data_IF_341291185739
#
_entry.id   IF_341291185739
#
_cell.length_a   1.000
_cell.length_b   1.000
_cell.length_c   1.000
_cell.angle_alpha   90.00
_cell.angle_beta   90.00
_cell.angle_gamma   90.00
#
_symmetry.space_group_name_H-M   'P 1'
#
loop_
_entity.id
_entity.type
_entity.pdbx_description
1 polymer ?
#
# COMPACT_ATOMS: atom_id res chain seq x y z
N UNK A 1 -14.65 -0.54 13.32
CA UNK A 1 -15.51 -1.28 12.25
C UNK A 1 -14.66 -2.31 11.47
N UNK A 2 -14.85 -3.86 11.18
CA UNK A 2 -14.44 -4.90 9.99
C UNK A 2 -14.26 -3.88 8.78
N UNK A 3 -13.03 -4.42 8.09
CA UNK A 3 -13.00 -4.37 6.54
C UNK A 3 -13.96 -4.58 5.97
N UNK A 4 -14.75 -5.43 6.26
CA UNK A 4 -15.73 -6.32 6.11
C UNK A 4 -17.42 -5.27 5.39
N UNK A 5 -17.23 -4.44 6.61
CA UNK A 5 -18.33 -3.13 6.88
C UNK A 5 -17.69 -1.89 5.89
N UNK A 6 -16.93 -1.77 6.07
CA UNK A 6 -16.68 -0.65 5.44
C UNK A 6 -16.73 -0.56 3.46
N UNK A 7 -16.13 -2.45 2.61
CA UNK A 7 -16.38 -2.45 1.97
C UNK A 7 -17.49 -2.73 1.64
N UNK A 8 -18.50 -3.18 2.30
CA UNK A 8 -20.41 -3.19 2.22
C UNK A 8 -20.91 -1.50 1.62
N UNK A 9 -20.20 -0.73 2.42
CA UNK A 9 -21.00 0.62 2.35
C UNK A 9 -20.27 1.36 0.98
N UNK A 10 -18.88 0.95 0.30
CA UNK A 10 -18.21 1.59 -0.76
C UNK A 10 -19.02 0.88 -1.86
N UNK A 11 -19.50 -0.53 -2.09
CA UNK A 11 -20.16 -1.29 -2.58
C UNK A 11 -21.80 -1.12 -2.88
N UNK A 12 -22.19 0.02 -1.98
CA UNK A 12 -23.62 0.39 -2.14
C UNK A 12 -23.63 1.15 -3.12
N UNK A 13 -23.06 1.70 -3.95
CA UNK A 13 -22.69 2.57 -5.42
C UNK A 13 -21.84 1.38 -6.50
N UNK A 14 -22.71 0.78 -7.29
CA UNK A 14 -21.99 -0.53 -8.05
C UNK A 14 -21.28 0.21 -9.14
N UNK A 15 -21.94 0.93 -9.23
CA UNK A 15 -21.32 2.04 -10.78
C UNK A 15 -20.11 2.71 -10.33
N UNK A 16 -19.91 3.15 -9.09
CA UNK A 16 -18.60 3.97 -8.74
C UNK A 16 -17.58 2.47 -8.18
N UNK A 17 -17.84 1.28 -7.76
CA UNK A 17 -17.06 0.50 -7.51
C UNK A 17 -16.33 -0.27 -8.56
N UNK A 18 -17.79 -0.56 -10.18
CA UNK A 18 -17.06 -0.70 -11.02
C UNK A 18 -15.85 0.31 -12.05
N UNK A 19 -16.51 1.66 -12.03
CA UNK A 19 -15.49 2.40 -12.40
C UNK A 19 -14.44 2.58 -11.77
N UNK A 20 -13.87 2.04 -10.36
CA UNK A 20 -12.65 1.99 -9.26
C UNK A 20 -11.82 0.76 -9.58
N UNK A 21 -13.00 -0.03 -10.13
CA UNK A 21 -12.22 -1.82 -10.71
C UNK A 21 -11.52 -1.01 -11.44
N UNK A 22 -12.25 -0.45 -12.72
CA UNK A 22 -11.35 -0.48 -14.29
C UNK A 22 -10.52 0.22 -14.27
N UNK A 23 -10.12 1.38 -13.61
CA UNK A 23 -9.28 2.52 -13.38
C UNK A 23 -7.77 1.78 -12.66
N UNK A 24 -8.05 1.01 -12.04
CA UNK A 24 -6.90 -0.07 -11.18
C UNK A 24 -6.89 -1.02 -12.63
N UNK A 25 -7.57 -1.28 -13.16
CA UNK A 25 -7.25 -2.53 -13.95
C UNK A 25 -6.54 -2.19 -15.03
N UNK A 26 -6.88 -0.49 -15.81
CA UNK A 26 -5.99 -0.37 -16.78
C UNK A 26 -5.04 0.00 -16.40
N UNK A 27 -4.33 0.68 -15.23
CA UNK A 27 -2.89 0.50 -14.45
C UNK A 27 -2.18 -0.70 -14.68
N UNK A 28 -3.04 -1.93 -14.27
CA UNK A 28 -2.93 -2.79 -13.84
C UNK A 28 -2.03 -3.38 -15.56
N UNK A 29 -3.10 -3.24 -16.40
CA UNK A 29 -3.05 -3.62 -18.35
C UNK A 29 -1.20 -2.87 -18.34
N UNK A 30 -1.57 -1.43 -18.34
CA UNK A 30 -0.30 -0.94 -19.01
C UNK A 30 1.27 -1.32 -18.03
N UNK A 31 1.42 -1.81 -16.83
CA UNK A 31 2.34 -2.83 -16.24
C UNK A 31 2.51 -3.55 -17.29
N UNK A 32 1.62 -4.88 -17.38
CA UNK A 32 1.84 -6.15 -18.40
C UNK A 32 2.10 -5.39 -19.48
N UNK A 33 1.79 -4.36 -20.32
CA UNK A 33 2.22 -4.37 -21.29
C UNK A 33 3.74 -3.83 -21.15
N UNK A 34 4.28 -3.08 -20.23
CA UNK A 34 5.40 -2.78 -20.13
C UNK A 34 6.91 -3.22 -19.72
N UNK A 35 6.27 -4.93 -19.02
CA UNK A 35 6.36 -5.73 -19.36
C UNK A 35 7.26 -6.49 -19.59
N UNK A 36 6.23 -6.43 -20.41
CA UNK A 36 6.45 -7.62 -21.78
C UNK A 36 7.35 -7.36 -22.76
N UNK A 37 8.02 -6.17 -22.94
CA UNK A 37 9.10 -5.99 -23.86
C UNK A 37 10.76 -6.10 -22.66
N UNK A 38 10.56 -6.70 -22.05
CA UNK A 38 11.93 -7.14 -21.05
C UNK A 38 12.19 -8.20 -20.96
N UNK A 39 12.68 -8.99 -21.98
CA UNK A 39 13.11 -10.90 -21.97
C UNK A 39 13.41 -10.83 -20.41
N UNK A 40 14.27 -10.66 -20.13
CA UNK A 40 15.06 -10.29 -18.55
C UNK A 40 14.33 -10.36 -17.30
N UNK A 41 13.11 -9.72 -17.43
CA UNK A 41 12.48 -9.52 -16.35
C UNK A 41 12.35 -10.43 -15.17
N UNK A 42 11.89 -11.58 -15.48
CA UNK A 42 12.10 -12.32 -14.44
C UNK A 42 13.49 -12.33 -13.13
N UNK A 43 14.29 -12.29 -14.42
CA UNK A 43 15.70 -11.57 -13.55
C UNK A 43 16.28 -10.60 -12.97
N UNK A 44 15.58 -10.00 -13.68
CA UNK A 44 15.56 -8.58 -12.98
C UNK A 44 14.79 -8.64 -11.57
N UNK A 45 13.56 -9.03 -11.49
CA UNK A 45 13.08 -9.46 -10.49
C UNK A 45 13.73 -10.21 -9.41
N UNK A 46 14.35 -11.55 -9.53
CA UNK A 46 15.26 -12.19 -9.01
C UNK A 46 16.47 -11.08 -8.32
N UNK A 47 16.99 -10.39 -8.94
CA UNK A 47 17.82 -9.79 -8.48
C UNK A 47 17.73 -8.69 -7.57
N UNK A 48 16.53 -7.84 -8.15
CA UNK A 48 16.01 -6.88 -6.51
C UNK A 48 15.54 -8.19 -5.57
N UNK A 49 15.31 -8.82 -5.72
CA UNK A 49 14.65 -9.76 -4.17
C UNK A 49 16.13 -10.08 -3.30
N UNK A 50 16.98 -10.58 -4.34
CA UNK A 50 18.43 -10.74 -3.94
C UNK A 50 18.85 -9.62 -3.35
N UNK A 51 19.20 -8.36 -3.69
CA UNK A 51 19.48 -7.21 -3.16
C UNK A 51 18.61 -7.23 -1.92
N UNK A 52 17.65 -7.25 -1.61
CA UNK A 52 17.32 -6.68 -0.13
C UNK A 52 17.03 -7.56 0.46
N UNK A 53 17.49 -9.03 0.06
CA UNK A 53 17.74 -10.26 0.82
C UNK A 53 18.79 -9.97 1.71
N UNK A 54 19.95 -9.60 0.96
CA UNK A 54 20.94 -9.05 1.33
C UNK A 54 21.49 -7.64 2.61
N UNK A 55 20.47 -7.00 2.23
CA UNK A 55 20.31 -5.78 2.67
C UNK A 55 19.40 -6.31 3.86
N UNK A 56 18.68 -6.85 4.05
CA UNK A 56 18.07 -7.19 5.44
C UNK A 56 18.85 -8.08 6.17
N UNK A 57 19.97 -8.82 5.76
CA UNK A 57 20.23 -9.86 6.12
C UNK A 57 21.60 -9.40 7.00
N UNK A 58 22.05 -7.74 6.48
CA UNK A 58 22.93 -6.90 6.85
C UNK A 58 22.88 -5.53 6.87
N UNK A 59 21.68 -5.69 7.72
CA UNK A 59 20.80 -4.27 7.60
C UNK A 59 21.47 -2.93 8.38
N UNK A 60 21.87 -3.44 9.24
CA UNK A 60 22.79 -2.56 10.74
C UNK A 60 24.07 -1.93 10.05
N UNK A 61 24.73 -2.75 9.24
CA UNK A 61 26.21 -2.29 8.54
C UNK A 61 25.61 -1.62 7.72
N UNK A 62 24.64 -1.72 6.54
CA UNK A 62 24.64 -0.64 5.87
C UNK A 62 24.05 0.77 6.18
N UNK A 63 23.19 0.64 7.43
CA UNK A 63 23.10 1.68 8.04
C UNK A 63 23.90 2.61 8.71
N UNK A 64 24.82 2.27 9.15
CA UNK A 64 26.33 2.56 9.37
C UNK A 64 26.94 3.31 8.83
N UNK A 65 27.28 2.40 7.86
CA UNK A 65 27.37 2.96 6.25
C UNK A 65 27.00 3.95 5.65
N UNK A 66 25.90 3.90 5.11
CA UNK A 66 24.88 5.40 5.01
C UNK A 66 25.37 6.61 6.20
N UNK A 67 24.92 6.18 7.34
CA UNK A 67 25.33 7.61 8.35
C UNK A 67 26.94 7.94 8.05
N UNK A 68 27.55 6.99 8.15
CA UNK A 68 29.36 7.27 7.77
C UNK A 68 29.24 8.67 6.81
N UNK A 69 29.10 7.90 5.22
CA UNK A 69 28.79 8.45 4.34
C UNK A 69 27.96 9.65 4.20
N UNK A 70 26.80 10.19 4.68
CA UNK A 70 26.10 11.17 4.79
C UNK A 70 26.36 12.34 5.56
N UNK A 71 27.10 11.95 6.80
CA UNK A 71 27.76 12.71 7.92
C UNK A 71 29.08 12.72 7.17
N UNK A 72 29.91 12.36 6.40
CA UNK A 72 30.97 13.15 5.47
C UNK A 72 30.65 14.06 4.53
N UNK A 73 29.24 14.15 3.75
CA UNK A 73 28.84 14.94 2.88
C UNK A 73 27.85 16.12 3.06
N UNK A 74 28.28 16.18 4.95
CA UNK A 74 27.63 17.67 5.40
C UNK A 74 26.17 17.43 6.18
N UNK A 75 25.60 16.06 6.02
CA UNK A 75 24.10 15.73 6.22
C UNK A 75 24.25 15.22 7.46
N UNK A 76 22.97 16.07 7.98
CA UNK A 76 23.36 15.28 9.82
C UNK A 76 21.84 14.18 9.43
N UNK A 77 22.08 12.96 10.25
CA UNK A 77 21.28 12.22 10.45
C UNK A 77 21.13 11.81 11.52
N UNK A 78 19.59 11.50 12.03
CA UNK A 78 19.02 11.48 13.30
C UNK A 78 18.39 10.17 13.18
N UNK A 79 18.34 9.24 13.77
CA UNK A 79 17.64 8.22 14.52
C UNK A 79 16.32 8.18 14.92
N UNK A 80 15.03 7.45 14.80
CA UNK A 80 13.88 7.95 15.24
C UNK A 80 13.52 5.98 15.94
N UNK A 81 13.36 6.16 17.36
CA UNK A 81 13.04 4.61 17.45
C UNK A 81 11.69 4.32 16.91
N UNK A 82 10.21 5.46 17.34
CA UNK A 82 9.28 5.34 16.55
C UNK A 82 8.65 6.63 16.05
N UNK A 83 7.43 6.89 15.69
CA UNK A 83 6.79 8.09 15.27
C UNK A 83 6.74 9.21 16.45
N UNK A 84 6.74 8.97 17.68
CA UNK A 84 6.59 10.34 18.48
C UNK A 84 8.25 10.90 18.50
N UNK A 85 9.18 10.20 18.48
CA UNK A 85 10.19 10.30 18.56
C UNK A 85 10.76 10.92 17.04
N UNK A 86 10.05 10.22 16.11
CA UNK A 86 10.44 11.03 14.44
C UNK A 86 9.80 12.50 14.64
N UNK A 87 8.94 12.69 15.17
CA UNK A 87 7.84 13.96 15.23
C UNK A 87 8.83 14.76 16.26
N UNK A 88 9.00 14.75 17.07
CA UNK A 88 9.66 15.59 17.83
C UNK A 88 11.13 15.84 17.65
N UNK A 89 11.86 15.03 16.26
CA UNK A 89 13.19 15.35 15.88
C UNK A 89 12.79 15.99 14.60
N UNK A 90 12.04 16.10 13.69
CA UNK A 90 11.16 17.05 12.66
C UNK A 90 10.38 18.27 13.44
N UNK A 91 10.02 18.12 14.30
CA UNK A 91 9.51 19.52 14.76
C UNK A 91 11.15 20.61 15.85
N UNK A 92 11.76 20.00 16.12
CA UNK A 92 13.02 20.54 16.55
C UNK A 92 13.56 20.69 15.74
N UNK A 93 13.68 20.26 14.40
CA UNK A 93 14.61 21.25 13.68
C UNK A 93 13.91 22.47 12.92
N UNK A 94 12.70 22.10 12.64
CA UNK A 94 11.61 23.19 12.27
C UNK A 94 11.68 24.30 13.28
N UNK A 95 11.62 24.02 14.60
CA UNK A 95 11.62 24.82 15.78
C UNK A 95 13.09 25.75 15.77
N UNK A 96 14.30 25.47 15.76
CA UNK A 96 15.40 26.05 15.50
C UNK A 96 15.15 26.92 14.55
N UNK A 97 14.51 26.76 13.51
CA UNK A 97 14.66 27.17 11.96
C UNK A 97 13.67 28.32 12.24
N UNK A 98 12.32 28.55 13.38
CA UNK A 98 11.34 29.08 13.37
C UNK A 98 10.61 28.83 12.39
N UNK A 99 10.77 28.33 11.58
CA UNK A 99 9.48 27.80 10.58
C UNK A 99 8.05 27.50 11.23
N UNK A 100 7.80 28.26 10.44
CA UNK A 100 5.95 28.49 10.59
C UNK A 100 4.90 27.60 9.31
N UNK A 101 5.86 27.28 8.17
CA UNK A 101 5.29 26.96 7.18
C UNK A 101 6.83 25.73 6.54
N UNK A 102 5.71 24.48 6.02
CA UNK A 102 6.69 23.70 5.26
C UNK A 102 5.53 23.15 3.80
N UNK A 103 6.46 22.60 3.10
CA UNK A 103 6.30 21.83 1.72
C UNK A 103 6.56 20.54 1.94
N UNK A 104 5.96 19.81 2.16
CA UNK A 104 5.57 18.28 1.65
C UNK A 104 5.49 18.21 0.95
N UNK A 105 6.14 16.72 0.15
CA UNK A 105 6.52 15.96 -0.85
C UNK A 105 5.40 14.36 -0.78
N UNK A 106 5.46 13.76 -0.76
CA UNK A 106 5.06 12.47 -0.19
C UNK A 106 5.34 11.75 0.29
N UNK A 107 4.85 11.08 1.31
CA UNK A 107 5.86 10.44 2.43
C UNK A 107 4.90 9.32 3.11
N UNK A 108 4.81 8.02 2.60
CA UNK A 108 4.15 7.37 3.35
C UNK A 108 4.62 6.85 4.95
N UNK A 109 6.23 7.33 5.01
CA UNK A 109 6.50 7.51 6.27
C UNK A 109 5.91 8.28 7.66
N UNK A 110 6.12 9.41 6.72
CA UNK A 110 5.15 10.95 7.72
C UNK A 110 4.00 10.51 7.72
N UNK A 111 3.32 9.83 6.91
CA UNK A 111 1.50 9.09 7.64
C UNK A 111 1.65 8.10 8.33
N UNK A 112 2.11 7.18 8.08
CA UNK A 112 2.60 6.59 9.06
C UNK A 112 2.62 6.86 10.90
N UNK A 113 3.42 8.37 10.52
CA UNK A 113 4.13 8.90 11.82
C UNK A 113 2.55 9.74 12.36
N UNK A 114 1.74 10.26 11.25
CA UNK A 114 0.63 10.98 11.44
C UNK A 114 1.74 12.66 11.99
N UNK A 115 2.83 12.73 11.23
CA UNK A 115 3.49 14.17 11.20
C UNK A 115 2.56 15.39 10.68
N UNK A 116 1.57 15.38 9.70
CA UNK A 116 1.05 16.63 9.57
C UNK A 116 -0.12 17.29 10.69
N UNK A 117 -0.63 16.31 11.55
CA UNK A 117 -1.47 16.40 12.68
C UNK A 117 -0.80 16.92 13.71
N UNK A 118 0.25 16.27 13.67
CA UNK A 118 1.69 16.59 15.00
C UNK A 118 1.83 18.11 14.79
N UNK A 119 2.52 18.85 13.72
CA UNK A 119 2.65 19.75 12.90
C UNK A 119 1.87 20.98 13.08
N UNK A 120 0.74 20.68 12.39
CA UNK A 120 -0.62 21.77 12.61
C UNK A 120 -1.12 21.80 14.13
N UNK A 121 -1.17 20.82 14.91
CA UNK A 121 -1.60 21.00 16.59
C UNK A 121 -0.37 22.31 16.85
N UNK A 122 0.66 22.42 16.48
CA UNK A 122 1.54 23.52 16.95
C UNK A 122 2.01 24.44 15.80
N UNK A 123 0.77 24.51 15.20
CA UNK A 123 0.82 26.28 14.22
C UNK A 123 1.61 26.40 13.78
N UNK A 124 2.26 24.68 12.86
CA UNK A 124 3.17 24.67 11.71
C UNK A 124 2.17 24.09 10.43
N UNK A 125 2.14 25.52 9.47
CA UNK A 125 1.21 25.03 8.20
C UNK A 125 1.88 24.30 7.42
N UNK A 126 1.55 22.83 6.82
CA UNK A 126 1.99 21.98 6.09
C UNK A 126 0.77 21.87 5.04
N UNK A 127 2.04 21.76 3.70
CA UNK A 127 1.33 22.24 2.47
C UNK A 127 1.92 20.61 1.35
N UNK A 128 0.83 19.87 1.47
CA UNK A 128 1.48 18.98 0.17
C UNK A 128 0.97 18.99 -0.96
N UNK A 129 2.52 18.59 -1.44
CA UNK A 129 2.97 19.49 -2.86
C UNK A 129 2.81 18.16 -4.17
N UNK A 130 2.74 16.86 -3.17
CA UNK A 130 2.07 16.22 -4.79
C UNK A 130 0.74 16.33 -5.06
N UNK A 131 0.46 16.09 -6.21
CA UNK A 131 -1.27 16.29 -6.32
C UNK A 131 -2.21 15.42 -5.71
N UNK A 132 -2.18 14.60 -5.61
CA UNK A 132 -3.05 13.44 -5.30
C UNK A 132 -3.06 13.59 -3.94
N UNK A 133 -1.78 14.18 -2.96
CA UNK A 133 -1.85 14.55 -1.55
C UNK A 133 -2.29 15.48 -1.27
N UNK A 134 -2.34 16.66 -1.91
CA UNK A 134 -3.00 17.94 -1.93
C UNK A 134 -4.79 17.61 -2.27
N UNK A 135 -5.30 17.22 -2.94
CA UNK A 135 -6.48 17.20 -3.39
C UNK A 135 -7.04 16.24 -1.84
N UNK A 136 -6.69 15.13 -1.61
CA UNK A 136 -6.83 14.49 -0.24
C UNK A 136 -6.83 15.06 1.04
N UNK A 137 -5.69 15.93 1.16
CA UNK A 137 -5.48 17.11 2.05
C UNK A 137 -6.52 18.15 2.21
N UNK A 138 -6.91 18.89 0.87
CA UNK A 138 -8.38 19.32 1.09
C UNK A 138 -9.29 18.71 1.20
N UNK A 139 -9.76 17.61 1.13
CA UNK A 139 -10.53 16.70 1.51
C UNK A 139 -10.33 15.88 3.17
N UNK A 140 -9.49 16.48 3.84
CA UNK A 140 -9.28 15.95 4.96
C UNK A 140 -9.48 14.74 5.27
N UNK A 141 -8.61 13.60 4.09
CA UNK A 141 -9.37 12.20 3.85
C UNK A 141 -7.98 11.16 4.20
N UNK A 142 -7.62 10.46 4.41
CA UNK A 142 -6.37 9.44 4.24
C UNK A 142 -6.57 9.04 2.63
N UNK A 143 -5.52 9.00 2.18
CA UNK A 143 -4.91 8.02 1.21
C UNK A 143 -5.44 6.74 0.72
N UNK A 144 -6.05 6.59 -0.13
CA UNK A 144 -6.64 5.51 -0.64
C UNK A 144 -5.56 4.28 -1.37
N UNK A 145 -4.49 5.20 -2.08
CA UNK A 145 -3.63 4.14 -2.72
C UNK A 145 -1.91 4.88 -2.30
N UNK A 146 -1.43 4.26 -2.09
CA UNK A 146 0.27 4.49 -1.83
C UNK A 146 1.25 5.02 -3.59
N UNK A 147 0.58 4.74 -4.50
CA UNK A 147 1.06 5.66 -5.62
C UNK A 147 -0.17 6.89 -5.98
N UNK A 148 -1.37 6.46 -6.16
CA UNK A 148 -2.21 7.60 -6.73
C UNK A 148 -3.27 7.66 -5.43
N UNK A 149 -2.77 8.75 -4.22
CA UNK A 149 -3.81 8.60 -3.02
C UNK A 149 -5.34 9.16 -3.45
N UNK A 150 -5.51 9.67 -4.69
CA UNK A 150 -6.88 10.23 -4.82
C UNK A 150 -7.57 9.51 -6.07
N UNK A 151 -6.98 8.15 -6.49
CA UNK A 151 -7.68 7.16 -7.24
C UNK A 151 -9.03 6.94 -7.38
N UNK A 152 -9.80 7.33 -5.60
CA UNK A 152 -11.13 6.58 -5.79
C UNK A 152 -12.09 7.98 -6.21
N UNK A 153 -11.48 9.58 -6.29
CA UNK A 153 -12.29 10.34 -7.19
C UNK A 153 -12.21 10.70 -8.30
N UNK A 154 -12.97 10.79 -8.75
CA UNK A 154 -12.74 11.61 -10.57
C UNK A 154 -12.83 12.92 -10.65
N UNK A 155 -12.27 12.85 -11.79
CA UNK A 155 -12.12 14.26 -12.31
C UNK A 155 -12.83 15.11 -11.91
N UNK A 156 -14.15 15.22 -12.45
CA UNK A 156 -15.68 16.42 -12.02
C UNK A 156 -15.43 16.65 -10.24
N UNK A 157 -14.94 15.33 -9.81
CA UNK A 157 -15.29 16.10 -7.97
C UNK A 157 -13.84 16.55 -7.00
N UNK A 158 -12.52 16.18 -8.46
CA UNK A 158 -11.84 16.77 -8.43
C UNK A 158 -11.67 18.67 -8.69
N UNK A 159 -12.58 18.60 -10.06
CA UNK A 159 -13.01 20.22 -10.48
C UNK A 159 -14.00 20.82 -9.49
N UNK A 160 -14.88 20.26 -8.94
CA UNK A 160 -15.74 21.10 -7.83
C UNK A 160 -14.69 21.56 -6.66
N UNK A 161 -14.04 20.44 -6.26
CA UNK A 161 -13.16 20.48 -4.86
C UNK A 161 -12.27 22.18 -5.43
N UNK A 162 -11.96 21.91 -6.32
CA UNK A 162 -10.82 22.99 -6.79
C UNK A 162 -11.95 24.28 -6.82
N UNK A 163 -12.69 24.26 -7.45
CA UNK A 163 -13.75 25.80 -7.80
C UNK A 163 -13.99 26.23 -6.07
N UNK A 164 -13.96 25.13 -5.34
CA UNK A 164 -14.54 25.59 -3.73
C UNK A 164 -13.24 26.11 -2.97
N UNK A 165 -11.78 25.42 -3.49
CA UNK A 165 -10.70 26.02 -2.54
C UNK A 165 -9.92 27.05 -3.28
N UNK A 166 -9.46 26.89 -4.76
CA UNK A 166 -8.79 27.21 -5.76
C UNK A 166 -9.30 28.09 -6.28
N UNK A 167 -10.70 28.14 -6.43
CA UNK A 167 -11.21 29.82 -7.58
C UNK A 167 -11.50 28.90 -8.30
N UNK A 168 -10.99 28.10 -9.25
CA UNK A 168 -11.46 27.93 -10.60
C UNK A 168 -12.46 27.68 -11.10
N UNK A 169 -12.98 27.91 -12.36
CA UNK A 169 -14.23 27.92 -12.95
C UNK A 169 -15.37 26.57 -13.03
N UNK A 170 -16.51 26.69 -12.13
CA UNK A 170 -17.55 25.94 -11.79
C UNK A 170 -17.73 24.82 -12.72
N UNK A 171 -17.71 23.52 -12.50
CA UNK A 171 -18.02 22.30 -13.40
C UNK A 171 -17.01 21.79 -14.57
N UNK A 172 -15.56 23.11 -14.03
CA UNK A 172 -14.39 22.40 -15.16
C UNK A 172 -14.18 20.98 -14.29
N UNK A 173 -13.71 19.98 -15.42
CA UNK A 173 -13.31 18.41 -15.56
C UNK A 173 -12.01 18.55 -16.31
N UNK A 174 -11.80 19.26 -17.01
CA UNK A 174 -10.71 19.21 -17.53
C UNK A 174 -9.09 18.86 -16.96
N UNK A 175 -8.32 17.65 -17.01
CA UNK A 175 -7.08 17.17 -16.53
C UNK A 175 -5.93 17.87 -16.42
N UNK A 176 -6.01 18.96 -17.27
CA UNK A 176 -4.73 19.47 -17.88
C UNK A 176 -5.19 21.29 -17.06
N UNK A 177 -6.15 21.69 -17.13
CA UNK A 177 -6.73 23.35 -16.48
C UNK A 177 -6.36 22.86 -14.92
N UNK A 178 -7.43 21.82 -14.88
CA UNK A 178 -7.49 21.10 -13.00
C UNK A 178 -5.58 21.45 -12.60
N UNK A 179 -4.81 20.64 -13.59
CA UNK A 179 -3.44 20.41 -12.86
C UNK A 179 -2.73 21.79 -12.81
N UNK A 180 -3.04 22.75 -14.18
CA UNK A 180 -2.31 23.93 -13.83
C UNK A 180 -2.99 24.72 -13.12
N UNK A 181 -4.24 24.90 -12.57
CA UNK A 181 -4.75 25.59 -11.21
C UNK A 181 -4.09 25.40 -10.27
N UNK A 182 -3.69 23.99 -10.06
CA UNK A 182 -3.51 23.48 -8.78
C UNK A 182 -1.83 24.13 -8.98
N UNK A 183 -0.86 24.03 -9.96
CA UNK A 183 0.37 24.39 -10.04
C UNK A 183 0.65 25.67 -9.96
N UNK A 184 -0.15 26.75 -9.85
CA UNK A 184 -0.40 28.40 -10.07
C UNK A 184 -0.42 28.45 -8.03
N UNK A 185 -1.48 27.43 -7.67
CA UNK A 185 -1.78 27.36 -6.08
C UNK A 185 -0.93 27.28 -5.64
N UNK A 186 -0.16 25.98 -5.84
CA UNK A 186 1.52 25.32 -5.64
C UNK A 186 2.50 26.52 -4.81
N UNK A 187 2.70 27.18 -6.38
CA UNK A 187 4.15 28.04 -6.46
C UNK A 187 3.99 29.04 -5.70
N UNK A 188 2.91 30.20 -5.20
CA UNK A 188 3.32 30.92 -4.28
C UNK A 188 3.74 29.98 -2.81
N UNK A 189 3.16 29.20 -2.57
CA UNK A 189 3.46 28.23 -1.17
C UNK A 189 5.04 27.28 -1.32
N UNK A 190 5.46 27.09 -2.63
CA UNK A 190 6.79 26.74 -2.52
C UNK A 190 7.70 27.97 -2.32
N UNK A 191 7.10 29.03 -2.76
CA UNK A 191 8.40 30.13 -2.75
C UNK A 191 8.34 30.68 -1.12
N UNK A 192 7.07 30.89 -0.16
CA UNK A 192 7.03 30.95 0.77
C UNK A 192 7.59 30.42 1.48
N UNK A 193 7.86 28.67 1.39
CA UNK A 193 7.95 27.54 2.68
C UNK A 193 9.63 27.92 2.86
N UNK A 194 9.94 27.40 4.36
CA UNK A 194 11.14 27.18 4.97
C UNK A 194 11.76 26.38 5.05
N UNK A 195 10.91 25.29 4.97
CA UNK A 195 11.84 23.96 5.35
C UNK A 195 10.88 22.85 4.56
N UNK A 196 11.50 21.97 3.42
CA UNK A 196 10.53 21.11 2.67
C UNK A 196 11.28 19.23 3.42
N UNK A 197 10.14 19.00 2.96
CA UNK A 197 9.81 17.77 3.64
C UNK A 197 9.81 16.42 3.01
N UNK A 198 11.13 15.64 2.37
CA UNK A 198 10.09 14.25 1.26
C UNK A 198 10.59 12.98 1.98
N UNK A 199 9.81 12.30 1.16
CA UNK A 199 10.46 10.69 2.02
C UNK A 199 11.23 10.36 0.80
N UNK A 200 11.74 8.76 1.21
CA UNK A 200 12.56 8.56 0.58
C UNK A 200 12.40 7.12 -0.44
N UNK A 201 12.59 7.06 -1.46
CA UNK A 201 12.69 5.65 -2.33
C UNK A 201 13.41 4.62 -2.02
N UNK A 202 14.63 5.30 -2.08
CA UNK A 202 15.50 4.99 -1.85
C UNK A 202 17.05 5.29 -1.01
N UNK A 203 17.70 5.27 -0.11
CA UNK A 203 19.09 5.38 -0.15
C UNK A 203 20.44 4.26 -0.12
N UNK A 204 21.44 5.33 -0.92
CA UNK A 204 22.18 4.44 -1.07
C UNK A 204 23.78 4.61 0.05
N UNK A 205 23.54 3.27 0.44
CA UNK A 205 24.69 3.25 1.54
C UNK A 205 26.26 3.41 1.04
N UNK A 206 26.92 3.27 0.01
CA UNK A 206 27.82 3.56 -0.96
C UNK A 206 28.23 4.83 -0.67
N UNK A 207 27.51 5.87 -1.19
CA UNK A 207 27.18 7.45 -1.82
C UNK A 207 26.89 7.92 -0.13
N UNK A 208 26.11 7.60 0.53
CA UNK A 208 25.56 8.49 1.86
C UNK A 208 24.18 9.43 1.24
N UNK A 209 23.91 9.09 -0.24
CA UNK A 209 22.97 9.56 -0.75
C UNK A 209 21.29 9.31 -0.50
N UNK A 210 19.75 10.18 -0.63
CA UNK A 210 19.08 9.66 -0.84
C UNK A 210 18.10 9.88 -1.94
N UNK A 211 17.89 9.22 -2.63
CA UNK A 211 17.02 9.57 -4.32
C UNK A 211 15.52 9.26 -3.97
N UNK A 212 14.73 10.17 -5.00
CA UNK A 212 13.15 10.60 -4.44
C UNK A 212 12.68 10.82 -5.99
N UNK A 213 11.89 9.42 -6.01
CA UNK A 213 11.32 9.28 -7.78
C UNK A 213 9.90 10.06 -7.73
N UNK A 214 9.74 10.68 -8.61
CA UNK A 214 8.43 11.73 -8.73
C UNK A 214 8.43 11.60 -10.32
N UNK A 215 7.23 11.89 -10.79
CA UNK A 215 6.58 12.23 -12.07
C UNK A 215 6.18 13.93 -12.07
N UNK A 216 6.32 14.40 -10.89
CA UNK A 216 5.53 15.71 -11.32
C UNK A 216 6.77 16.97 -10.74
N UNK A 217 7.83 16.41 -9.85
CA UNK A 217 8.90 17.44 -10.14
C UNK A 217 8.38 18.79 -8.78
N UNK A 218 7.74 18.03 -7.57
CA UNK A 218 7.46 18.55 -6.94
C UNK A 218 8.11 18.84 -5.61
N UNK A 219 8.74 17.28 -5.73
CA UNK A 219 10.13 17.09 -4.53
C UNK A 219 10.89 18.35 -4.58
N UNK A 220 11.38 17.97 -5.81
CA UNK A 220 12.94 18.73 -6.33
C UNK A 220 12.66 20.14 -6.01
N UNK A 221 11.52 21.02 -6.06
CA UNK A 221 11.28 22.22 -6.06
C UNK A 221 11.07 22.40 -5.30
N UNK A 222 10.56 21.81 -4.10
CA UNK A 222 10.29 21.77 -2.46
C UNK A 222 12.12 21.72 -2.10
N UNK A 223 12.38 20.86 -2.50
CA UNK A 223 14.14 21.07 -1.80
C UNK A 223 15.00 21.92 -2.12
N UNK A 224 14.73 22.37 -3.33
CA UNK A 224 16.37 23.36 -3.85
C UNK A 224 15.75 24.68 -3.75
N UNK A 225 14.27 25.46 -3.50
CA UNK A 225 14.20 26.77 -2.63
C UNK A 225 13.96 26.58 -1.39
N UNK A 226 13.81 25.79 -0.56
CA UNK A 226 13.67 25.55 0.73
C UNK A 226 15.33 25.46 1.92
N UNK A 227 15.91 26.26 2.79
CA UNK A 227 16.73 26.58 3.42
C UNK A 227 17.44 25.44 3.82
N UNK A 228 16.11 24.93 4.34
CA UNK A 228 15.85 23.28 5.60
C UNK A 228 15.75 22.13 4.45
N UNK A 229 16.09 21.28 4.67
CA UNK A 229 16.03 19.99 4.06
C UNK A 229 15.46 18.73 4.21
N UNK A 230 14.66 18.52 4.99
CA UNK A 230 14.46 16.92 5.48
C UNK A 230 14.28 15.38 4.71
N UNK A 231 14.58 14.82 4.90
CA UNK A 231 13.78 13.44 4.44
C UNK A 231 14.22 12.37 5.05
N UNK A 232 12.80 12.09 5.24
CA UNK A 232 12.62 10.76 6.18
C UNK A 232 12.23 9.54 5.94
N UNK A 233 13.01 8.27 6.39
CA UNK A 233 13.04 6.87 5.86
C UNK A 233 13.19 6.16 6.55
N UNK A 234 12.46 5.24 6.07
CA UNK A 234 12.54 3.73 7.09
C UNK A 234 13.99 3.13 7.22
N UNK A 235 14.02 2.10 8.14
CA UNK A 235 15.30 1.59 7.79
C UNK A 235 15.53 0.58 6.85
N UNK A 236 14.71 0.11 6.08
CA UNK A 236 14.15 -0.56 5.14
C UNK A 236 14.76 -0.38 3.57
N UNK A 237 14.92 1.30 3.56
CA UNK A 237 14.66 1.82 2.33
C UNK A 237 16.62 1.92 1.64
N UNK A 238 17.33 1.12 2.84
CA UNK A 238 18.57 0.85 2.36
C UNK A 238 18.78 0.05 0.71
N UNK A 239 20.21 0.98 -0.18
CA UNK A 239 20.34 -0.43 -0.83
C UNK A 239 21.68 -0.05 -0.47
N UNK A 240 22.67 -1.20 -1.17
CA UNK A 240 24.02 -1.08 -0.73
C UNK A 240 24.82 -0.32 -1.94
N UNK A 241 24.66 -0.07 -2.90
CA UNK A 241 25.09 0.27 -4.45
C UNK A 241 24.53 1.03 -5.26
N UNK A 242 24.92 1.79 -5.76
CA UNK A 242 24.47 3.08 -6.86
C UNK A 242 23.90 2.27 -8.00
N UNK A 243 25.36 1.26 -8.36
CA UNK A 243 24.71 0.24 -9.34
C UNK A 243 23.20 -0.18 -9.28
N UNK A 244 22.95 -0.01 -8.11
CA UNK A 244 21.60 -1.34 -7.54
C UNK A 244 20.69 0.18 -7.93
N UNK A 245 20.76 1.10 -8.07
CA UNK A 245 19.36 1.98 -8.62
C UNK A 245 18.79 1.57 -9.94
N UNK A 246 19.80 1.16 -10.99
CA UNK A 246 19.53 0.52 -12.25
C UNK A 246 18.38 -0.50 -12.12
N UNK A 247 18.42 -1.00 -11.29
CA UNK A 247 17.70 -2.30 -10.85
C UNK A 247 16.37 -1.74 -10.28
N UNK A 248 16.36 -1.01 -9.41
CA UNK A 248 14.86 -0.85 -8.40
C UNK A 248 14.02 0.44 -9.38
N UNK A 249 14.81 1.55 -10.03
CA UNK A 249 14.15 2.00 -10.84
C UNK A 249 13.37 1.04 -12.02
N UNK A 250 13.90 0.44 -13.04
CA UNK A 250 13.03 -0.05 -13.48
C UNK A 250 12.41 -1.00 -13.60
N UNK A 251 12.29 -1.29 -12.32
CA UNK A 251 10.92 -1.63 -11.33
C UNK A 251 9.77 -1.50 -10.94
N UNK A 252 10.06 -0.35 -9.80
CA UNK A 252 9.59 0.63 -9.31
C UNK A 252 8.45 1.14 -10.27
N UNK A 253 9.05 1.89 -11.49
CA UNK A 253 8.07 2.55 -12.31
C UNK A 253 6.85 1.69 -13.27
N UNK A 254 7.73 0.68 -13.86
CA UNK A 254 6.90 -0.20 -14.31
C UNK A 254 6.06 -0.94 -13.83
N UNK A 255 6.24 -1.49 -12.60
CA UNK A 255 5.57 -2.10 -11.68
C UNK A 255 4.24 -1.13 -11.35
N UNK A 256 4.59 0.43 -11.18
CA UNK A 256 3.44 1.01 -10.20
C UNK A 256 2.43 1.85 -11.33
N UNK A 257 3.08 2.04 -12.82
CA UNK A 257 2.54 2.91 -13.36
C UNK A 257 2.69 2.15 -14.89
N UNK A 258 3.44 1.47 -14.91
CA UNK A 258 3.51 0.88 -16.89
C UNK A 258 5.09 1.79 -17.22
N UNK A 259 5.16 2.40 -16.51
CA UNK A 259 5.94 3.87 -17.36
C UNK A 259 7.35 2.93 -17.02
N UNK A 260 8.50 3.24 -17.90
CA UNK A 260 9.50 2.45 -18.05
C UNK A 260 10.49 3.11 -16.97
N UNK A 261 10.42 4.23 -16.78
CA UNK A 261 11.35 5.19 -15.29
C UNK A 261 10.43 6.32 -15.15
N UNK A 262 9.96 7.01 -13.49
CA UNK A 262 9.77 7.66 -13.01
C UNK A 262 10.07 9.31 -14.36
N UNK A 263 9.71 9.87 -14.45
CA UNK A 263 9.93 11.64 -14.77
C UNK A 263 11.33 12.25 -14.20
N UNK A 264 11.52 11.62 -13.26
CA UNK A 264 12.51 12.65 -12.42
C UNK A 264 13.18 12.02 -11.26
N UNK A 265 13.92 11.29 -11.10
CA UNK A 265 14.95 10.17 -10.36
C UNK A 265 16.11 11.51 -9.61
N UNK A 266 15.90 11.79 -8.59
CA UNK A 266 16.67 12.98 -8.35
C UNK A 266 17.14 12.61 -6.84
N UNK A 267 18.58 12.79 -6.65
CA UNK A 267 19.68 12.15 -6.16
C UNK A 267 19.87 12.95 -5.02
N UNK A 268 20.13 13.62 -3.51
CA UNK A 268 20.39 13.99 -2.66
C UNK A 268 21.71 13.79 -2.10
N UNK A 269 22.55 14.16 -2.21
CA UNK A 269 24.13 13.67 -1.63
C UNK A 269 24.25 15.01 -0.76
N UNK A 270 23.94 16.28 -0.46
CA UNK A 270 24.44 17.40 0.11
C UNK A 270 23.82 18.05 0.10
N UNK A 271 23.32 19.16 1.34
CA UNK A 271 22.55 19.96 1.54
C UNK A 271 23.66 21.34 0.26
N UNK A 272 22.33 22.22 0.25
CA UNK A 272 22.74 23.43 -0.80
C UNK A 272 23.61 24.31 -0.28
N UNK A 273 24.60 25.07 -1.21
CA UNK A 273 25.11 26.17 -0.82
C UNK A 273 24.75 26.98 0.58
N UNK A 274 24.99 26.79 1.38
CA UNK A 274 23.67 27.99 2.73
C UNK A 274 22.88 27.58 3.47
N UNK A 275 22.57 26.51 3.42
CA UNK A 275 21.02 25.54 3.19
C UNK A 275 21.45 24.16 4.19
N UNK A 276 20.74 23.67 4.75
CA UNK A 276 20.69 22.21 5.83
C UNK A 276 20.21 21.25 4.87
N UNK A 277 20.62 19.64 5.62
CA UNK A 277 20.11 18.87 4.98
C UNK A 277 20.19 17.96 6.10
N UNK A 278 18.86 16.96 6.71
CA UNK A 278 18.77 15.72 7.21
C UNK A 278 18.16 14.82 6.38
N UNK A 279 18.61 13.85 7.39
CA UNK A 279 17.99 12.83 6.91
C UNK A 279 17.70 12.35 8.40
N UNK A 280 16.23 11.55 8.81
CA UNK A 280 15.56 11.09 10.03
C UNK A 280 15.13 9.72 9.44
N UNK A 281 15.71 8.83 10.02
CA UNK A 281 16.09 7.88 10.10
C UNK A 281 15.27 6.74 11.01
N UNK A 282 13.98 5.90 10.27
CA UNK A 282 12.68 5.52 12.02
C UNK A 282 12.98 4.14 11.27
N UNK A 283 12.30 3.70 12.56
CA UNK A 283 12.20 1.84 12.71
C UNK A 283 11.03 1.77 12.63
N UNK A 284 9.76 2.62 14.15
CA UNK A 284 8.40 1.98 13.89
C UNK A 284 8.30 0.93 13.53
N UNK A 285 8.94 -0.09 14.01
CA UNK A 285 8.45 -1.54 14.58
C UNK A 285 9.24 -2.09 13.04
N UNK A 286 10.00 -1.93 12.40
CA UNK A 286 10.02 -2.65 11.34
C UNK A 286 11.48 -3.71 11.96
N UNK A 287 12.26 -3.83 12.62
CA UNK A 287 13.06 -4.33 13.29
C UNK A 287 12.45 -5.49 14.00
N UNK A 288 11.40 -4.94 14.55
CA UNK A 288 10.51 -6.35 15.65
C UNK A 288 9.63 -7.22 13.85
N UNK A 289 9.46 -6.63 12.88
CA UNK A 289 8.80 -7.12 11.90
C UNK A 289 10.03 -8.20 11.49
N UNK A 290 11.40 -7.50 10.92
CA UNK A 290 12.63 -7.99 10.83
C UNK A 290 12.45 -9.58 11.15
N UNK A 291 12.80 -9.38 13.10
CA UNK A 291 12.61 -10.70 13.44
C UNK A 291 11.69 -11.57 13.62
N UNK A 292 10.78 -11.61 12.56
CA UNK A 292 9.56 -12.49 12.18
C UNK A 292 10.17 -13.48 10.74
N UNK A 293 10.61 -14.26 11.45
CA UNK A 293 11.13 -15.37 10.16
C UNK A 293 9.56 -14.98 8.71
N UNK A 294 8.78 -15.55 8.95
CA UNK A 294 7.15 -15.66 8.55
C UNK A 294 7.00 -14.40 7.54
N UNK A 295 7.35 -13.05 7.97
CA UNK A 295 7.44 -11.82 7.75
C UNK A 295 7.97 -11.07 7.16
N UNK A 296 9.19 -11.18 7.11
CA UNK A 296 10.68 -10.16 7.19
C UNK A 296 10.62 -10.08 5.56
N UNK A 297 9.70 -10.81 4.74
CA UNK A 297 9.93 -10.82 3.59
C UNK A 297 9.40 -9.38 3.25
N UNK A 298 8.44 -9.00 3.82
CA UNK A 298 7.52 -7.76 3.85
C UNK A 298 7.94 -7.08 3.58
N UNK A 299 9.27 -6.94 4.40
CA UNK A 299 10.44 -5.31 4.67
C UNK A 299 10.95 -5.10 3.16
N UNK A 300 11.04 -6.32 2.04
CA UNK A 300 11.79 -6.17 0.79
C UNK A 300 10.95 -5.14 -0.61
N UNK A 301 9.57 -4.42 0.66
CA UNK A 301 8.89 -3.52 -0.35
C UNK A 301 9.37 -2.35 -0.78
N UNK A 302 9.19 -2.16 -2.33
CA UNK A 302 9.39 -0.32 -2.76
C UNK A 302 8.45 0.30 -2.90
N UNK A 303 7.67 -0.15 -2.16
CA UNK A 303 5.67 0.71 -2.34
C UNK A 303 5.29 1.09 -3.57
N UNK A 304 5.40 -0.20 -4.82
CA UNK A 304 5.04 0.31 -6.00
C UNK A 304 3.91 0.18 -6.06
N UNK A 305 3.04 -0.25 -5.07
CA UNK A 305 1.78 -0.35 -5.54
C UNK A 305 0.98 -1.53 -6.20
N UNK A 306 1.81 -2.62 -6.93
CA UNK A 306 1.58 -3.34 -7.61
C UNK A 306 0.53 -4.34 -7.58
N UNK A 307 0.65 -5.07 -6.03
CA UNK A 307 -0.01 -5.67 -5.15
C UNK A 307 -1.78 -5.04 -4.71
N UNK A 308 -2.02 -4.07 -4.72
CA UNK A 308 -3.11 -3.49 -5.06
C UNK A 308 -3.83 -3.42 -6.21
N UNK A 309 -2.99 -2.84 -7.24
CA UNK A 309 -3.90 -2.96 -8.69
C UNK A 309 -4.29 -4.26 -9.39
N UNK A 310 -3.37 -5.25 -8.47
CA UNK A 310 -3.96 -6.83 -9.28
C UNK A 310 -4.92 -7.28 -8.43
N UNK A 311 -5.60 -6.70 -6.77
CA UNK A 311 -6.19 -7.62 -5.95
C UNK A 311 -7.19 -7.00 -6.22
N UNK A 312 -8.15 -8.43 -6.02
CA UNK A 312 -9.38 -8.25 -6.78
C UNK A 312 -10.27 -7.77 -5.34
N UNK A 313 -10.12 -8.18 -3.94
CA UNK A 313 -10.53 -7.69 -3.04
C UNK A 313 -10.61 -6.00 -3.32
N UNK A 314 -9.26 -5.40 -3.14
CA UNK A 314 -8.76 -3.68 -3.12
C UNK A 314 -9.45 -3.03 -4.12
N UNK A 315 -9.64 -3.96 -5.39
CA UNK A 315 -10.28 -3.14 -6.47
C UNK A 315 -11.68 -2.87 -6.82
N UNK A 316 -12.44 -3.91 -5.60
CA UNK A 316 -14.13 -3.96 -5.63
C UNK A 316 -14.23 -3.15 -4.44
N UNK A 317 -13.00 -2.95 -2.79
CA UNK A 317 -13.40 -2.78 -1.95
C UNK A 317 -13.22 -1.21 -1.66
N UNK A 318 -11.92 -0.74 -2.56
CA UNK A 318 -11.70 1.04 -2.28
C UNK A 318 -10.48 0.63 -0.93
N UNK A 319 -9.35 1.36 -1.03
CA UNK A 319 -8.31 1.80 -0.43
C UNK A 319 -8.77 2.19 1.47
N UNK A 320 -9.97 3.26 1.92
CA UNK A 320 -10.25 3.38 2.70
C UNK A 320 -11.29 2.14 3.53
N UNK A 321 -11.48 0.67 2.52
CA UNK A 321 -12.00 -0.29 3.35
C UNK A 321 -10.82 -0.92 4.59
N UNK A 322 -9.67 -0.70 4.17
CA UNK A 322 -8.68 -1.19 4.90
C UNK A 322 -8.27 -0.59 6.71
N UNK A 323 -8.66 0.45 6.48
CA UNK A 323 -8.78 1.24 7.91
C UNK A 323 -7.21 1.49 8.42
N UNK A 324 -5.50 1.56 7.54
CA UNK A 324 -4.54 1.67 8.02
C UNK A 324 -3.98 2.91 6.97
N UNK A 325 -2.98 3.39 7.35
CA UNK A 325 -2.14 3.86 6.52
C UNK A 325 -1.62 3.38 5.19
N UNK A 326 -1.57 1.98 5.22
CA UNK A 326 -0.73 1.41 4.33
C UNK A 326 -2.06 0.36 4.08
N UNK A 327 -2.72 0.57 3.15
CA UNK A 327 -3.93 0.04 2.72
C UNK A 327 -3.32 -1.65 1.68
N UNK A 328 -4.37 -1.94 1.46
CA UNK A 328 -4.19 -3.31 0.03
C UNK A 328 -3.27 -4.45 1.03
N UNK A 329 -3.33 -5.30 0.11
CA UNK A 329 -2.43 -6.70 0.65
C UNK A 329 -0.96 -6.48 0.85
N UNK A 330 -0.03 -5.67 0.79
CA UNK A 330 0.94 -5.41 1.41
C UNK A 330 0.72 -4.90 2.93
N UNK A 331 -0.10 -3.84 3.21
CA UNK A 331 -0.49 -3.26 4.50
C UNK A 331 -1.02 -4.25 5.29
N UNK A 332 -2.34 -5.15 4.77
CA UNK A 332 -2.66 -6.45 5.45
C UNK A 332 -1.44 -7.56 5.94
N UNK A 333 -0.24 -7.15 5.65
CA UNK A 333 0.82 -7.87 6.16
C UNK A 333 0.94 -7.12 7.61
N UNK A 334 1.52 -6.19 6.97
CA UNK A 334 2.40 -5.10 7.99
C UNK A 334 1.49 -4.66 9.14
N UNK A 335 0.17 -4.15 9.16
CA UNK A 335 -0.61 -3.82 10.13
C UNK A 335 -1.21 -4.91 11.42
N UNK A 336 -1.04 -6.23 11.19
CA UNK A 336 -0.83 -7.06 12.09
C UNK A 336 -0.11 -7.23 12.84
N UNK A 337 1.22 -7.17 12.37
CA UNK A 337 2.15 -6.34 12.87
C UNK A 337 2.33 -5.75 14.19
N UNK A 338 2.11 -4.63 13.88
CA UNK A 338 1.71 -3.82 15.01
C UNK A 338 0.33 -4.03 15.67
N UNK A 339 -0.62 -3.72 15.58
CA UNK A 339 -1.58 -4.30 16.44
C UNK A 339 -2.77 -5.55 16.10
N UNK A 340 -2.10 -6.89 16.13
CA UNK A 340 -2.73 -8.14 15.83
C UNK A 340 -4.24 -8.09 16.40
N UNK A 341 -4.44 -7.14 17.32
CA UNK A 341 -6.45 -7.60 17.76
C UNK A 341 -7.42 -6.12 17.13
N UNK A 342 -6.84 -5.26 16.56
CA UNK A 342 -7.32 -4.08 15.77
C UNK A 342 -7.03 -4.74 14.19
N UNK A 343 -6.17 -4.76 13.89
CA UNK A 343 -5.87 -5.32 12.21
C UNK A 343 -6.02 -6.99 12.00
N UNK A 344 -6.22 -7.67 12.81
CA UNK A 344 -6.40 -9.19 12.60
C UNK A 344 -7.06 -9.44 11.93
N UNK A 345 -8.53 -8.41 11.34
CA UNK A 345 -9.65 -9.02 10.49
C UNK A 345 -8.81 -8.48 8.68
N UNK A 346 -7.83 -7.92 8.69
CA UNK A 346 -7.44 -7.61 7.38
C UNK A 346 -6.46 -8.84 6.82
N UNK A 347 -6.04 -9.64 7.44
CA UNK A 347 -5.69 -11.05 6.57
C UNK A 347 -6.70 -11.73 5.87
N UNK A 348 -7.68 -11.74 6.14
CA UNK A 348 -8.93 -12.14 5.58
C UNK A 348 -9.76 -11.34 4.51
N UNK A 349 -8.75 -10.28 4.65
CA UNK A 349 -9.13 -9.18 3.13
C UNK A 349 -8.53 -9.66 1.80
N UNK A 350 -8.58 -10.67 1.61
CA UNK A 350 -7.92 -11.75 0.71
C UNK A 350 -8.05 -12.83 -0.04
N UNK A 351 -8.37 -13.15 -0.87
CA UNK A 351 -8.98 -14.75 -1.40
C UNK A 351 -8.26 -15.42 -1.55
N UNK A 352 -6.35 -14.98 -1.08
CA UNK A 352 -5.40 -16.35 -1.37
C UNK A 352 -5.19 -16.21 -2.79
N UNK A 353 -5.74 -15.66 -3.59
CA UNK A 353 -5.46 -16.06 -5.11
C UNK A 353 -3.72 -16.29 -5.45
N UNK A 354 -2.96 -15.54 -4.83
CA UNK A 354 -1.71 -15.69 -5.17
C UNK A 354 -1.20 -14.63 -6.08
N UNK A 355 -2.31 -14.12 -6.59
CA UNK A 355 -2.23 -12.59 -7.92
C UNK A 355 -0.73 -11.83 -7.57
N UNK A 356 -1.20 -10.74 -5.79
CA UNK A 356 -0.29 -10.04 -5.62
C UNK A 356 1.34 -10.77 -5.45
N UNK A 357 1.23 -12.11 -5.33
CA UNK A 357 2.78 -12.61 -4.92
C UNK A 357 3.35 -12.57 -6.19
N UNK A 358 2.96 -13.33 -7.29
CA UNK A 358 2.96 -13.36 -8.91
C UNK A 358 3.47 -11.69 -9.25
N UNK A 359 2.70 -10.89 -9.34
CA UNK A 359 3.38 -9.68 -9.69
C UNK A 359 3.90 -8.78 -8.49
N UNK A 360 4.91 -8.85 -7.21
CA UNK A 360 5.35 -8.29 -6.62
C UNK A 360 6.87 -7.81 -7.39
N UNK A 361 7.34 -6.89 -7.64
CA UNK A 361 8.89 -6.68 -8.25
C UNK A 361 10.38 -7.46 -7.64
N UNK A 362 10.10 -7.20 -5.98
CA UNK A 362 10.80 -8.20 -5.46
C UNK A 362 10.48 -9.13 -4.66
N UNK A 363 9.54 -9.68 -5.17
CA UNK A 363 9.16 -11.07 -4.94
C UNK A 363 8.68 -11.68 -3.81
N UNK A 364 7.92 -10.76 -3.04
CA UNK A 364 7.30 -10.85 -1.95
C UNK A 364 6.02 -11.70 -1.64
N UNK A 365 6.34 -12.95 -0.84
CA UNK A 365 5.15 -14.23 -0.60
C UNK A 365 3.96 -13.26 -0.32
N UNK A 366 3.45 -12.70 -0.25
CA UNK A 366 2.40 -11.65 0.18
C UNK A 366 0.84 -12.71 0.34
N UNK A 367 0.61 -13.29 -0.68
CA UNK A 367 -0.30 -14.45 -0.10
C UNK A 367 -0.11 -15.44 0.92
N UNK A 368 1.01 -16.17 0.83
CA UNK A 368 1.45 -17.35 2.33
C UNK A 368 1.61 -16.75 3.48
N UNK A 369 2.27 -15.10 3.59
CA UNK A 369 2.21 -14.40 4.83
C UNK A 369 0.74 -13.80 5.47
N UNK A 370 -0.10 -13.53 4.27
CA UNK A 370 -1.68 -13.43 5.11
C UNK A 370 -1.72 -14.92 5.04
N UNK A 371 -1.73 -15.96 4.86
CA UNK A 371 -2.18 -17.07 5.12
C UNK A 371 -1.68 -17.68 6.79
N UNK A 372 -0.38 -17.24 6.95
CA UNK A 372 0.43 -17.37 7.94
C UNK A 372 -0.39 -16.28 9.38
N UNK A 373 -0.65 -15.27 9.03
CA UNK A 373 -1.57 -14.54 9.55
C UNK A 373 -2.78 -14.64 10.17
N UNK A 374 -3.74 -16.01 9.05
CA UNK A 374 -4.80 -16.08 9.81
C UNK A 374 -4.91 -17.47 10.32
N UNK A 375 -3.51 -18.31 10.40
CA UNK A 375 -3.38 -18.98 11.61
C UNK A 375 -2.95 -18.13 12.83
N UNK A 376 -1.94 -17.44 13.00
CA UNK A 376 -1.78 -16.53 14.51
C UNK A 376 -3.09 -15.79 14.68
N UNK A 377 -3.97 -15.34 14.30
CA UNK A 377 -5.23 -14.69 14.44
C UNK A 377 -6.55 -15.95 14.81
N UNK A 378 -6.62 -16.72 14.37
CA UNK A 378 -6.94 -18.37 14.95
C UNK A 378 -6.60 -18.56 16.41
N UNK A 379 -5.37 -19.10 16.17
CA UNK A 379 -4.38 -19.75 17.30
C UNK A 379 -4.87 -19.14 18.67
N UNK A 380 -4.34 -17.20 18.42
CA UNK A 380 -4.85 -16.28 19.61
C UNK A 380 -5.81 -15.99 20.19
N UNK A 381 -6.98 -16.35 19.50
CA UNK A 381 -8.42 -16.22 19.84
C UNK A 381 -9.08 -15.27 19.36
N UNK A 382 -8.56 -14.40 18.22
CA UNK A 382 -8.92 -12.78 17.69
C UNK A 382 -10.11 -13.44 16.71
N UNK A 383 -10.47 -14.58 16.42
CA UNK A 383 -11.73 -15.55 15.39
C UNK A 383 -12.91 -14.81 16.44
N UNK A 384 -13.84 -14.68 16.17
CA UNK A 384 -15.12 -14.27 16.58
C UNK A 384 -16.14 -15.79 16.80
N UNK A 385 -16.20 -16.27 17.42
CA UNK A 385 -17.24 -17.91 17.64
C UNK A 385 -18.15 -18.06 16.53
N UNK A 386 -18.63 -17.04 16.26
CA UNK A 386 -19.78 -17.35 14.77
C UNK A 386 -18.97 -17.10 13.86
N UNK A 387 -17.79 -16.99 13.38
CA UNK A 387 -16.37 -17.63 12.34
C UNK A 387 -15.81 -19.19 13.22
N UNK A 388 -15.17 -18.99 14.06
CA UNK A 388 -14.41 -20.06 14.43
C UNK A 388 -14.85 -21.58 14.95
N UNK A 389 -16.89 -22.18 14.89
CA UNK A 389 -17.21 -22.34 15.44
C UNK A 389 -17.36 -23.60 14.01
N UNK A 390 -18.41 -22.44 12.94
CA UNK A 390 -18.71 -23.34 11.75
C UNK A 390 -17.22 -23.59 10.93
N UNK A 391 -16.19 -23.18 11.01
CA UNK A 391 -15.23 -23.21 10.58
C UNK A 391 -14.62 -24.71 10.85
N UNK A 392 -14.71 -24.61 11.99
CA UNK A 392 -13.90 -25.99 12.88
C UNK A 392 -15.13 -27.29 12.23
N UNK A 393 -15.77 -27.38 12.46
CA UNK A 393 -17.49 -28.23 12.20
C UNK A 393 -16.83 -28.42 9.92
N UNK A 394 -16.60 -27.80 9.76
CA UNK A 394 -16.69 -27.60 8.08
C UNK A 394 -15.10 -28.69 8.04
N UNK A 395 -14.17 -28.14 9.23
CA UNK A 395 -13.34 -29.33 9.41
C UNK A 395 -13.01 -30.40 9.49
N UNK A 396 -13.61 -30.88 10.29
CA UNK A 396 -14.68 -32.01 10.74
C UNK A 396 -15.07 -32.88 9.39
N UNK A 397 -16.05 -31.74 8.95
CA UNK A 397 -16.64 -32.94 7.64
C UNK A 397 -16.15 -32.79 6.43
N UNK A 398 -15.12 -32.24 6.28
CA UNK A 398 -13.82 -32.47 4.98
C UNK A 398 -12.83 -33.30 5.08
N UNK A 399 -12.41 -33.50 6.62
CA UNK A 399 -11.60 -34.65 6.99
C UNK A 399 -12.06 -35.90 6.86
N UNK A 400 -13.45 -36.27 7.14
CA UNK A 400 -14.05 -37.63 6.76
C UNK A 400 -14.56 -37.78 5.77
N UNK A 401 -13.94 -38.50 4.54
CA UNK A 401 -15.17 -38.44 3.89
C UNK A 401 -16.32 -39.15 3.72
N UNK A 402 -16.35 -40.22 4.49
CA UNK A 402 -18.10 -40.90 4.65
C UNK A 402 -18.62 -40.03 5.04
N UNK A 403 -18.42 -38.49 6.19
CA UNK A 403 -19.49 -38.22 6.67
C UNK A 403 -19.54 -36.78 5.38
N UNK A 404 -18.57 -36.29 4.79
CA UNK A 404 -18.49 -35.57 3.79
C UNK A 404 -19.76 -35.69 2.88
N UNK A 405 -19.47 -37.59 2.52
CA UNK A 405 -20.82 -37.85 1.09
C UNK A 405 -21.92 -37.74 1.77
N UNK A 406 -21.85 -38.61 3.20
CA UNK A 406 -23.56 -38.60 3.71
C UNK A 406 -23.94 -36.99 4.31
N UNK A 407 -22.96 -35.81 4.40
CA UNK A 407 -23.60 -34.60 4.70
C UNK A 407 -23.79 -34.03 3.39
N UNK A 408 -23.24 -34.14 2.04
CA UNK A 408 -23.08 -33.75 0.94
C UNK A 408 -24.52 -34.20 0.26
N UNK A 409 -25.03 -35.48 0.31
CA UNK A 409 -26.11 -36.01 -0.17
C UNK A 409 -27.38 -35.21 0.46
N UNK A 410 -27.13 -35.24 1.58
CA UNK A 410 -28.14 -35.10 2.78
C UNK A 410 -28.40 -33.35 2.38
N UNK A 411 -27.79 -32.54 2.22
CA UNK A 411 -27.56 -31.38 1.80
C UNK A 411 -28.34 -30.87 0.40
N UNK A 412 -28.10 -31.39 -0.92
CA UNK A 412 -28.38 -31.61 -1.84
C UNK A 412 -30.00 -32.02 -1.80
N UNK A 413 -30.65 -33.21 -0.87
CA UNK A 413 -31.98 -33.39 -0.76
C UNK A 413 -32.67 -32.40 -0.06
N UNK A 414 -31.97 -31.33 0.87
CA UNK A 414 -32.53 -30.39 1.76
C UNK A 414 -32.84 -29.45 0.72
N UNK A 415 -31.76 -29.03 -0.13
CA UNK A 415 -31.81 -27.95 -0.86
C UNK A 415 -32.62 -28.06 -2.50
N UNK A 416 -33.16 -29.13 -2.73
CA UNK A 416 -34.25 -29.08 -3.59
C UNK A 416 -35.22 -28.81 -2.93
N UNK A 417 -35.96 -29.34 -2.16
CA UNK A 417 -37.22 -29.36 -1.24
C UNK A 417 -37.46 -27.95 -0.38
N UNK A 418 -36.02 -27.36 -0.22
CA UNK A 418 -36.09 -26.26 0.83
C UNK A 418 -36.61 -25.31 -0.30
N UNK A 419 -38.17 -24.17 0.47
CA UNK A 419 -38.65 -23.24 0.17
C UNK A 419 -37.70 -22.22 -0.28
N UNK A 420 -37.25 -21.40 -1.23
CA UNK A 420 -36.50 -20.51 -1.50
C UNK A 420 -36.46 -19.20 -0.55
N UNK A 421 -37.86 -19.18 0.48
CA UNK A 421 -37.11 -18.07 1.38
C UNK A 421 -36.70 -18.90 2.83
N UNK A 422 -36.62 -20.07 2.78
CA UNK A 422 -35.68 -20.78 4.20
C UNK A 422 -34.06 -20.49 3.09
N UNK A 423 -34.03 -20.51 1.99
CA UNK A 423 -32.22 -20.78 1.42
C UNK A 423 -32.06 -19.67 1.67
N UNK A 424 -32.69 -18.05 0.95
CA UNK A 424 -32.65 -17.07 0.76
C UNK A 424 -32.48 -16.31 2.46
N UNK A 425 -32.17 -16.25 3.24
CA UNK A 425 -32.64 -15.53 4.23
C UNK A 425 -31.33 -15.07 4.81
N UNK A 426 -31.03 -14.39 5.87
CA UNK A 426 -30.32 -13.10 6.53
C UNK A 426 -29.15 -14.15 7.07
N UNK A 427 -29.17 -14.93 7.31
CA UNK A 427 -27.80 -15.89 8.01
C UNK A 427 -27.20 -16.57 6.45
N UNK A 428 -28.02 -16.13 5.11
CA UNK A 428 -27.63 -16.74 3.97
C UNK A 428 -26.53 -15.82 3.60
N UNK A 429 -25.09 -15.46 3.92
CA UNK A 429 -24.35 -14.18 3.22
C UNK A 429 -24.34 -14.44 1.67
N UNK A 430 -24.23 -16.02 0.95
CA UNK A 430 -24.05 -15.95 -0.64
C UNK A 430 -25.39 -15.51 -0.72
N UNK A 431 -26.42 -16.01 -0.74
CA UNK A 431 -27.79 -15.87 -1.11
C UNK A 431 -28.18 -13.99 -0.70
N UNK A 432 -27.25 -13.26 -0.36
CA UNK A 432 -27.84 -11.63 -0.11
C UNK A 432 -27.60 -11.07 -1.46
N UNK A 433 -26.99 -11.76 -2.55
CA UNK A 433 -26.25 -11.08 -3.90
C UNK A 433 -25.49 -12.10 -5.06
N UNK A 434 -25.98 -13.31 -4.35
CA UNK A 434 -25.61 -13.89 -5.65
C UNK A 434 -26.99 -15.59 -5.45
N UNK A 435 -27.53 -15.96 -6.44
CA UNK A 435 -28.29 -17.51 -6.69
C UNK A 435 -27.02 -18.72 -6.00
N UNK A 436 -28.05 -19.52 -5.68
CA UNK A 436 -27.43 -20.73 -5.58
C UNK A 436 -27.04 -21.65 -7.06
N UNK A 437 -26.65 -22.35 -7.73
CA UNK A 437 -26.61 -22.83 -8.47
C UNK A 437 -27.54 -24.41 -8.64
N UNK A 438 -28.19 -24.44 -9.68
CA UNK A 438 -29.24 -25.63 -9.64
C UNK A 438 -28.53 -26.86 -9.15
N UNK A 439 -29.16 -26.80 -7.93
CA UNK A 439 -28.81 -28.52 -7.33
C UNK A 439 -28.71 -29.65 -8.09
N UNK A 440 -27.28 -30.65 -8.30
CA UNK A 440 -27.13 -31.67 -9.31
C UNK A 440 -28.05 -32.75 -8.90
N UNK A 441 -28.25 -33.29 -9.70
CA UNK A 441 -28.54 -34.83 -9.38
C UNK A 441 -28.21 -35.82 -8.61
N UNK A 442 -26.65 -35.48 -8.88
CA UNK A 442 -25.96 -36.64 -8.12
C UNK A 442 -24.18 -35.34 -7.67
N UNK A 443 -23.22 -36.29 -6.76
CA UNK A 443 -22.59 -35.50 -7.13
C UNK A 443 -21.51 -35.89 -7.79
N UNK A 444 -20.50 -35.21 -8.17
CA UNK A 444 -18.97 -34.95 -9.41
C UNK A 444 -18.32 -36.78 -8.78
N UNK A 445 -18.20 -37.41 -7.62
CA UNK A 445 -17.72 -38.85 -7.27
C UNK A 445 -18.69 -39.84 -7.76
N UNK A 446 -20.09 -39.76 -7.54
CA UNK A 446 -21.19 -40.39 -7.99
C UNK A 446 -20.71 -40.63 -9.10
N UNK A 447 -21.17 -39.86 -10.32
CA UNK A 447 -21.13 -39.41 -11.68
C UNK A 447 -20.27 -39.86 -11.94
N UNK A 448 -18.38 -39.77 -11.45
CA UNK A 448 -17.39 -40.20 -11.68
C UNK A 448 -17.43 -42.05 -11.61
N UNK A 449 -18.02 -42.42 -10.41
CA UNK A 449 -17.91 -43.81 -10.20
C UNK A 449 -18.50 -44.57 -11.26
N UNK A 450 -19.83 -43.97 -11.62
CA UNK A 450 -20.79 -44.56 -12.36
C UNK A 450 -20.37 -44.92 -14.08
N UNK A 451 -19.30 -43.64 -14.01
CA UNK A 451 -18.97 -43.52 -15.84
C UNK A 451 -17.54 -43.82 -15.75
N UNK A 452 -16.82 -44.45 -14.83
CA UNK A 452 -15.55 -44.98 -15.00
C UNK A 452 -15.50 -46.42 -15.16
N UNK A 453 -16.61 -47.58 -14.86
CA UNK A 453 -16.57 -48.41 -15.50
C UNK A 453 -17.11 -49.08 -17.08
N UNK A 454 -17.61 -48.10 -17.74
CA UNK A 454 -18.27 -47.81 -18.85
C UNK A 454 -17.08 -47.78 -20.30
N UNK A 455 -15.76 -47.78 -19.79
CA UNK A 455 -14.50 -47.79 -20.27
C UNK A 455 -13.59 -48.68 -20.05
N UNK A 456 -13.93 -50.33 -19.65
CA UNK A 456 -12.89 -51.40 -19.78
C UNK A 456 -13.46 -52.22 -20.74
#
# INVERSE_FOLDING_TARGET
MTHAHRAAAFLQNEDRANWHDQSLWHVRSKRDGSIAGIPEWESLRQLGSDIKDNVLSNLDTYLEAFEEKATANGVTVHWATDAEEHNRIVHGILHRHAVDRIVKSKSMLTEECHLNEYLEARGIEVVDTDLGERIIQLRSEPPSHIVMPAIHLKKEEIGQLFHEHLGTEAGASDPQYLTEAARQHLREKFLAARAAITGVNFAVAETGGVVVCTNEGNADMGVHLAPVQIHCMGIEKIIPRAEHLGVFTRLLARSATGQPVTIYTSHHHRPKPGGEMHVVIVDNGRTTQLAREDFRNSLKCIRCGACMNTCPIYRRSGGHSYDHTIPGPIGSILSPGIDLKKHGDLAFASTLCGSCSDVCPVRIDIHDQLYKWRQIVSKEGHLPATKRLPLAGAGTVLQHSGLYNFMGQAARVALRMAPRALVYNRLNAWGASRELPEVPAESFKQWYNRNKNDKA
#
